data_IF_451214664205
#
_entry.id   IF_451214664205
#
_cell.length_a   1.000
_cell.length_b   1.000
_cell.length_c   1.000
_cell.angle_alpha   90.00
_cell.angle_beta   90.00
_cell.angle_gamma   90.00
#
_symmetry.space_group_name_H-M   'P 1'
#
loop_
_entity.id
_entity.type
_entity.pdbx_description
1 polymer ?
#
# COMPACT_ATOMS: atom_id res chain seq x y z
N UNK A 1 -16.85 8.18 15.41
CA UNK A 1 -15.70 7.76 16.22
C UNK A 1 -14.37 8.41 16.30
N UNK A 2 -13.37 8.56 17.27
CA UNK A 2 -12.33 9.14 16.79
C UNK A 2 -11.10 8.36 16.73
N UNK A 3 -10.21 8.44 15.66
CA UNK A 3 -9.26 7.64 15.09
C UNK A 3 -8.29 7.15 16.27
N UNK A 4 -8.04 6.07 16.48
CA UNK A 4 -7.12 5.33 17.54
C UNK A 4 -5.94 6.89 17.34
N UNK A 5 -5.16 7.14 18.41
CA UNK A 5 -4.01 7.49 17.95
C UNK A 5 -2.88 6.12 17.96
N UNK A 6 -2.13 6.47 16.62
CA UNK A 6 -1.09 5.59 16.67
C UNK A 6 0.02 5.21 17.59
N UNK A 7 -0.35 5.71 18.87
CA UNK A 7 0.99 6.01 19.95
C UNK A 7 0.55 6.07 21.26
N UNK A 8 -0.63 5.59 21.38
CA UNK A 8 -1.43 5.61 22.88
C UNK A 8 -0.95 4.98 24.10
N UNK A 9 -0.25 3.99 23.26
CA UNK A 9 0.98 3.26 24.62
C UNK A 9 2.58 3.41 24.76
N UNK A 10 2.77 4.71 23.68
CA UNK A 10 4.02 5.32 23.27
C UNK A 10 5.14 5.92 24.68
N UNK A 11 6.15 5.08 24.93
CA UNK A 11 7.49 5.90 25.77
C UNK A 11 8.00 7.32 25.32
N UNK A 12 8.35 8.08 25.44
CA UNK A 12 9.06 8.79 24.76
C UNK A 12 10.55 8.89 25.23
N UNK A 13 11.30 8.47 24.41
CA UNK A 13 13.12 8.72 25.12
C UNK A 13 13.57 9.10 23.66
N UNK A 14 14.95 9.77 24.60
CA UNK A 14 16.16 10.55 23.19
C UNK A 14 17.07 10.01 23.77
N UNK A 15 18.01 10.04 22.56
CA UNK A 15 19.43 9.12 22.62
C UNK A 15 19.68 10.50 21.29
N UNK A 16 21.46 10.35 21.85
CA UNK A 16 22.36 10.85 20.46
C UNK A 16 22.02 10.28 19.24
N UNK A 17 22.42 11.15 17.85
CA UNK A 17 22.61 10.18 16.90
C UNK A 17 23.00 11.18 16.45
N UNK A 18 24.37 10.71 15.32
CA UNK A 18 24.83 11.37 14.16
C UNK A 18 24.28 12.76 13.21
N UNK A 19 24.67 13.40 13.25
CA UNK A 19 23.65 14.68 12.34
C UNK A 19 23.31 13.99 10.89
N UNK A 20 24.87 13.80 10.24
CA UNK A 20 24.70 13.45 9.06
C UNK A 20 23.70 12.12 8.40
N UNK A 21 24.04 11.10 9.32
CA UNK A 21 23.72 9.58 9.33
C UNK A 21 21.48 9.74 9.57
N UNK A 22 21.75 10.94 10.46
CA UNK A 22 20.30 11.21 10.62
C UNK A 22 19.36 11.67 9.36
N UNK A 23 20.28 12.92 9.26
CA UNK A 23 19.39 13.76 7.48
C UNK A 23 19.37 12.55 6.49
N UNK A 24 20.80 11.88 6.09
CA UNK A 24 20.55 10.69 5.14
C UNK A 24 19.59 9.62 5.25
N UNK A 25 19.42 9.22 6.45
CA UNK A 25 18.01 8.18 6.78
C UNK A 25 16.71 8.80 6.79
N UNK A 26 16.32 10.60 6.87
CA UNK A 26 15.43 10.68 6.58
C UNK A 26 15.05 11.14 5.77
N UNK A 27 15.85 11.21 4.67
CA UNK A 27 15.80 11.26 3.41
C UNK A 27 15.31 10.30 2.43
N UNK A 28 16.05 8.80 2.77
CA UNK A 28 15.99 7.79 2.41
C UNK A 28 14.34 7.54 3.11
N UNK A 29 14.09 7.43 3.98
CA UNK A 29 12.55 6.69 4.26
C UNK A 29 11.36 7.79 4.20
N UNK A 30 11.68 9.16 3.48
CA UNK A 30 10.96 9.74 3.21
C UNK A 30 9.98 9.09 1.83
N UNK A 31 11.73 9.11 0.97
CA UNK A 31 11.40 8.10 0.10
C UNK A 31 10.26 7.32 -0.07
N UNK A 32 10.16 6.37 0.78
CA UNK A 32 8.94 5.28 1.06
C UNK A 32 8.12 5.58 1.85
N UNK A 33 8.12 6.83 2.09
CA UNK A 33 7.14 7.00 2.94
C UNK A 33 6.71 6.52 4.51
N UNK A 34 7.80 6.67 5.04
CA UNK A 34 7.85 6.11 6.43
C UNK A 34 8.62 7.20 7.07
N UNK A 35 8.23 7.03 8.86
CA UNK A 35 8.41 7.93 9.59
C UNK A 35 10.22 7.71 10.04
N UNK A 36 10.79 8.20 10.59
CA UNK A 36 11.87 7.65 11.38
C UNK A 36 11.28 6.60 12.58
N UNK A 37 10.40 7.43 13.26
CA UNK A 37 10.15 6.82 14.52
C UNK A 37 9.50 5.31 14.16
N UNK A 38 8.94 4.96 13.09
CA UNK A 38 8.67 3.86 12.62
C UNK A 38 10.05 3.00 12.02
N UNK A 39 10.95 3.53 11.42
CA UNK A 39 12.44 2.79 11.47
C UNK A 39 13.08 2.64 12.68
N UNK A 40 13.19 3.23 13.85
CA UNK A 40 13.53 3.33 14.62
C UNK A 40 13.06 2.06 15.35
N UNK A 41 11.78 1.79 15.93
CA UNK A 41 10.91 1.13 16.34
C UNK A 41 11.30 -0.51 16.06
N UNK A 42 11.25 -0.63 14.57
CA UNK A 42 11.66 -1.42 13.78
C UNK A 42 12.79 -2.38 14.58
N UNK A 43 14.04 -1.65 14.38
CA UNK A 43 15.08 -1.77 14.56
C UNK A 43 15.21 -2.45 15.95
N UNK A 44 14.34 -1.74 17.06
CA UNK A 44 14.65 -1.81 18.31
C UNK A 44 14.03 -3.11 18.51
N UNK A 45 12.70 -3.47 17.67
CA UNK A 45 12.17 -5.19 17.66
C UNK A 45 12.92 -5.83 17.07
N UNK A 46 13.20 -5.54 16.05
CA UNK A 46 14.99 -6.40 15.41
C UNK A 46 15.35 -7.03 16.37
N UNK A 47 16.70 -5.89 17.07
CA UNK A 47 17.69 -6.15 17.91
C UNK A 47 17.04 -6.72 19.14
N UNK A 48 15.99 -6.64 19.66
CA UNK A 48 15.25 -7.56 21.06
C UNK A 48 14.96 -8.88 20.87
N UNK A 49 14.88 -8.77 18.99
CA UNK A 49 14.36 -10.40 19.14
C UNK A 49 15.49 -11.13 18.03
N UNK A 50 16.49 -10.86 18.26
CA UNK A 50 18.18 -11.39 18.09
C UNK A 50 18.64 -11.81 19.66
N UNK A 51 18.53 -10.99 20.18
CA UNK A 51 18.66 -11.59 21.89
C UNK A 51 18.13 -12.24 22.73
N UNK A 52 16.82 -12.17 22.18
CA UNK A 52 15.94 -13.36 22.98
C UNK A 52 15.75 -14.60 21.92
N UNK A 53 16.35 -14.73 20.87
CA UNK A 53 15.97 -15.88 20.00
C UNK A 53 14.84 -16.03 19.28
N UNK A 54 14.04 -15.00 18.95
CA UNK A 54 12.55 -14.92 18.36
C UNK A 54 12.36 -14.61 17.03
N UNK A 55 13.89 -14.25 16.49
CA UNK A 55 14.22 -13.62 15.20
C UNK A 55 13.21 -13.92 13.97
N UNK A 56 12.38 -14.90 13.83
CA UNK A 56 11.59 -15.57 13.22
C UNK A 56 10.08 -14.52 12.74
N UNK A 57 9.53 -14.66 14.47
CA UNK A 57 8.51 -14.41 14.61
C UNK A 57 8.73 -12.47 14.71
N UNK A 58 9.14 -12.01 14.91
CA UNK A 58 9.49 -11.23 14.77
C UNK A 58 9.66 -10.26 13.42
N UNK A 59 10.92 -11.10 12.33
CA UNK A 59 10.53 -10.32 10.84
C UNK A 59 8.87 -11.08 10.55
N UNK A 60 8.54 -11.75 10.53
CA UNK A 60 7.58 -12.34 10.35
C UNK A 60 5.97 -10.93 10.23
N UNK A 61 6.18 -10.66 11.99
CA UNK A 61 5.37 -9.58 12.40
C UNK A 61 5.21 -8.02 11.78
N UNK A 62 6.66 -8.08 11.35
CA UNK A 62 7.19 -6.86 10.72
C UNK A 62 6.92 -6.89 9.64
N UNK A 63 7.05 -7.98 8.63
CA UNK A 63 6.62 -7.97 7.42
C UNK A 63 5.05 -7.92 7.26
N UNK A 64 4.34 -8.52 8.23
CA UNK A 64 2.89 -8.53 8.23
C UNK A 64 2.41 -7.25 8.13
N UNK A 65 3.20 -5.86 9.41
CA UNK A 65 2.77 -4.59 9.34
C UNK A 65 3.22 -3.93 8.13
N UNK A 66 4.56 -4.18 7.77
CA UNK A 66 4.78 -3.48 6.36
C UNK A 66 3.55 -3.70 5.38
N UNK A 67 3.02 -4.99 5.22
CA UNK A 67 2.06 -5.49 4.21
C UNK A 67 0.34 -4.43 4.49
N UNK A 68 0.09 -4.50 5.88
CA UNK A 68 -0.99 -3.72 5.95
C UNK A 68 -0.86 -2.02 5.69
N UNK A 69 0.34 -1.44 5.97
CA UNK A 69 0.49 -0.12 5.59
C UNK A 69 0.40 0.06 4.50
N UNK A 70 1.36 -0.95 3.67
CA UNK A 70 0.69 -0.62 1.92
C UNK A 70 -0.31 -1.00 1.59
N UNK A 71 -1.22 -1.82 2.24
CA UNK A 71 -2.46 -2.14 1.95
C UNK A 71 -3.38 -0.75 2.00
N UNK A 72 -3.00 -0.18 3.25
CA UNK A 72 -3.94 0.97 3.22
C UNK A 72 -3.64 1.99 2.60
N UNK A 73 -2.30 2.63 2.17
CA UNK A 73 -2.05 3.50 1.44
C UNK A 73 -2.32 3.20 -0.03
N UNK A 74 -2.33 2.13 -0.78
CA UNK A 74 -2.92 2.11 -1.94
C UNK A 74 -5.12 2.01 -1.53
N UNK A 75 -5.10 1.50 -0.95
CA UNK A 75 -6.72 2.10 -0.33
C UNK A 75 -6.80 3.48 -0.77
N UNK A 76 -6.04 4.35 0.45
CA UNK A 76 -6.30 5.90 -0.41
C UNK A 76 -5.88 6.47 -1.29
N UNK A 77 -5.10 5.33 -1.73
CA UNK A 77 -4.72 5.86 -3.22
C UNK A 77 -5.73 5.76 -4.54
N UNK A 78 -6.56 4.24 -4.50
CA UNK A 78 -7.67 3.95 -5.41
C UNK A 78 -8.71 5.22 -5.07
N UNK A 79 -9.03 5.50 -4.02
CA UNK A 79 -10.18 6.25 -3.86
C UNK A 79 -9.85 7.88 -3.64
N UNK A 80 -8.43 7.97 -4.37
CA UNK A 80 -8.30 9.43 -4.58
C UNK A 80 -8.64 9.73 -5.69
N UNK A 81 -8.13 8.51 -7.14
CA UNK A 81 -7.85 8.49 -8.08
C UNK A 81 -9.58 8.48 -8.51
N UNK A 82 -9.92 7.73 -7.90
CA UNK A 82 -11.65 7.50 -8.27
C UNK A 82 -12.40 8.82 -8.47
N UNK A 83 -12.34 9.69 -6.90
CA UNK A 83 -12.54 11.08 -6.72
C UNK A 83 -12.19 12.13 -8.20
N UNK A 84 -10.58 11.75 -8.32
CA UNK A 84 -10.38 12.55 -9.33
C UNK A 84 -10.95 12.50 -10.80
N UNK A 85 -11.03 11.10 -10.92
CA UNK A 85 -12.16 11.27 -12.55
C UNK A 85 -13.66 11.30 -12.50
N UNK A 86 -14.23 11.47 -11.08
CA UNK A 86 -15.54 11.51 -11.09
C UNK A 86 -15.57 13.13 -11.26
N UNK A 87 -14.86 13.68 -10.79
CA UNK A 87 -14.27 15.48 -11.01
C UNK A 87 -14.02 15.70 -12.62
N UNK A 88 -13.64 14.54 -12.91
CA UNK A 88 -13.26 15.26 -14.60
C UNK A 88 -14.64 14.51 -15.15
N UNK A 89 -15.41 13.98 -14.80
CA UNK A 89 -16.52 12.90 -15.50
C UNK A 89 -16.12 12.36 -15.91
N UNK A 90 -14.82 11.60 -15.87
CA UNK A 90 -14.77 10.84 -17.06
C UNK A 90 -14.70 9.32 -16.47
N UNK A 91 -15.08 9.20 -15.00
CA UNK A 91 -15.07 7.41 -14.54
C UNK A 91 -16.45 7.01 -15.00
N UNK A 92 -17.81 6.99 -14.63
CA UNK A 92 -18.63 6.53 -15.54
C UNK A 92 -17.99 6.23 -17.05
N UNK A 93 -17.97 6.63 -17.67
CA UNK A 93 -17.38 6.51 -19.09
C UNK A 93 -16.60 5.29 -19.29
N UNK A 94 -15.47 5.45 -18.66
CA UNK A 94 -14.16 4.79 -18.58
C UNK A 94 -14.54 3.27 -17.59
N UNK A 95 -15.84 3.64 -16.83
CA UNK A 95 -15.80 2.39 -16.24
C UNK A 95 -16.96 1.30 -16.54
N UNK A 96 -18.38 1.98 -17.76
CA UNK A 96 -19.17 1.63 -18.37
C UNK A 96 -17.97 0.64 -19.75
N UNK A 97 -17.20 0.99 -20.62
CA UNK A 97 -16.30 0.72 -21.81
C UNK A 97 -15.32 -0.35 -20.89
N UNK A 98 -13.85 -0.66 -20.00
CA UNK A 98 -14.05 -1.42 -19.12
C UNK A 98 -14.98 -3.05 -18.74
N UNK A 99 -15.92 -2.72 -18.40
CA UNK A 99 -17.20 -3.80 -18.50
C UNK A 99 -17.65 -4.35 -19.93
N UNK A 100 -17.83 -3.35 -20.84
CA UNK A 100 -17.66 -4.29 -22.31
C UNK A 100 -16.67 -4.75 -22.52
N UNK A 101 -15.32 -4.69 -22.38
CA UNK A 101 -14.31 -4.96 -22.63
C UNK A 101 -13.97 -6.79 -21.65
N UNK A 102 -14.97 -6.53 -20.94
CA UNK A 102 -14.65 -7.54 -20.06
C UNK A 102 -13.80 -7.69 -18.69
N UNK A 103 -13.52 -7.08 -18.46
CA UNK A 103 -12.85 -6.79 -17.35
C UNK A 103 -13.02 -7.56 -15.52
N UNK A 104 -12.03 -8.50 -15.80
CA UNK A 104 -12.25 -9.66 -14.75
C UNK A 104 -12.46 -9.09 -13.40
N UNK A 105 -13.30 -8.99 -12.20
CA UNK A 105 -13.15 -8.56 -10.75
C UNK A 105 -12.19 -8.80 -10.29
N UNK A 106 -11.12 -9.84 -10.70
CA UNK A 106 -10.11 -9.99 -10.36
C UNK A 106 -8.83 -9.72 -10.51
N UNK A 107 -9.27 -8.49 -11.54
CA UNK A 107 -8.14 -7.72 -12.44
C UNK A 107 -6.90 -8.66 -13.55
N UNK A 108 -7.18 -10.01 -13.69
CA UNK A 108 -6.52 -10.85 -14.38
C UNK A 108 -5.69 -10.25 -15.96
N UNK A 109 -7.22 -10.02 -15.94
CA UNK A 109 -6.82 -9.71 -17.79
C UNK A 109 -6.60 -8.08 -17.65
N UNK A 110 -6.11 -7.24 -17.15
CA UNK A 110 -6.11 -6.11 -17.01
C UNK A 110 -5.10 -5.71 -17.98
N UNK A 111 -4.19 -6.34 -18.17
CA UNK A 111 -3.32 -5.59 -19.12
C UNK A 111 -3.90 -5.85 -20.82
N UNK A 112 -4.30 -6.89 -21.12
CA UNK A 112 -5.39 -6.98 -22.18
C UNK A 112 -6.48 -5.72 -22.39
N UNK A 113 -7.12 -5.87 -21.24
CA UNK A 113 -8.34 -4.85 -21.40
C UNK A 113 -7.53 -3.01 -21.33
N UNK A 114 -6.58 -2.98 -20.95
CA UNK A 114 -5.61 -2.31 -21.04
C UNK A 114 -5.02 -1.40 -22.25
N UNK A 115 -4.73 -2.18 -23.06
CA UNK A 115 -4.47 -2.22 -24.31
C UNK A 115 -5.53 -2.32 -25.19
N UNK A 116 -6.78 -2.84 -25.12
CA UNK A 116 -8.25 -2.53 -25.77
C UNK A 116 -8.04 -0.96 -25.64
N UNK A 117 -8.28 -0.52 -24.31
CA UNK A 117 -9.04 0.68 -23.63
C UNK A 117 -8.07 1.41 -24.68
N UNK A 118 -6.63 1.56 -24.35
CA UNK A 118 -5.90 2.49 -25.12
C UNK A 118 -6.16 2.92 -26.72
N UNK A 119 -6.60 1.67 -27.16
CA UNK A 119 -7.36 1.57 -28.92
C UNK A 119 -8.46 2.27 -28.95
N UNK A 120 -9.63 2.01 -27.84
CA UNK A 120 -10.76 2.78 -28.11
C UNK A 120 -11.20 3.82 -27.64
N UNK A 121 -10.23 4.31 -26.91
CA UNK A 121 -10.84 5.78 -26.05
C UNK A 121 -10.34 6.48 -26.86
N UNK A 122 -11.16 7.74 -27.42
CA UNK A 122 -10.78 8.88 -28.45
C UNK A 122 -10.98 10.30 -27.76
N UNK A 123 -11.00 10.00 -26.53
CA UNK A 123 -11.26 11.16 -25.76
C UNK A 123 -10.16 11.99 -24.75
N UNK A 124 -10.28 12.34 -23.86
CA UNK A 124 -9.02 13.43 -22.82
C UNK A 124 -8.43 11.64 -22.30
N UNK A 125 -6.84 11.95 -23.09
CA UNK A 125 -5.86 10.89 -22.84
C UNK A 125 -5.46 11.08 -21.10
N UNK A 126 -5.89 12.38 -20.38
CA UNK A 126 -5.55 12.40 -19.36
C UNK A 126 -6.06 11.28 -18.09
N UNK A 127 -7.53 11.34 -18.90
CA UNK A 127 -8.20 11.03 -17.83
C UNK A 127 -8.72 9.26 -18.16
N UNK A 128 -7.81 8.86 -19.29
CA UNK A 128 -7.14 7.45 -19.36
C UNK A 128 -6.51 7.12 -18.77
N UNK A 129 -5.25 7.69 -18.39
CA UNK A 129 -3.76 7.52 -18.20
C UNK A 129 -4.71 7.45 -16.86
N UNK A 130 -5.30 8.49 -16.03
CA UNK A 130 -5.19 8.25 -14.85
C UNK A 130 -6.25 7.00 -14.19
N UNK A 131 -6.65 6.58 -15.04
CA UNK A 131 -7.91 5.28 -15.08
C UNK A 131 -6.91 4.13 -14.92
N UNK A 132 -5.90 4.32 -16.24
CA UNK A 132 -5.24 2.97 -16.37
C UNK A 132 -4.19 2.84 -14.77
N UNK A 133 -3.67 3.72 -14.63
CA UNK A 133 -3.25 3.60 -13.18
C UNK A 133 -4.05 3.41 -12.00
N UNK A 134 -5.36 3.55 -12.07
CA UNK A 134 -6.83 3.09 -11.05
C UNK A 134 -6.34 1.79 -11.31
N UNK A 135 -6.78 1.36 -12.51
CA UNK A 135 -6.46 -0.39 -12.68
C UNK A 135 -5.11 -1.36 -12.11
N UNK A 136 -3.99 -0.46 -12.40
CA UNK A 136 -2.55 -1.20 -11.71
C UNK A 136 -2.78 -0.98 -10.46
N UNK A 137 -3.17 0.34 -9.68
CA UNK A 137 -3.20 0.48 -8.29
C UNK A 137 -4.16 -0.47 -7.49
N UNK A 138 -5.28 -1.04 -8.34
CA UNK A 138 -6.56 -1.55 -7.76
C UNK A 138 -5.97 -3.01 -7.71
N UNK A 139 -4.99 -3.64 -8.88
CA UNK A 139 -4.68 -4.83 -9.13
C UNK A 139 -3.18 -5.05 -8.27
N UNK A 140 -2.96 -4.00 -7.56
CA UNK A 140 -1.37 -4.10 -6.52
C UNK A 140 -2.16 -4.39 -5.55
N UNK A 141 -3.53 -3.23 -5.05
CA UNK A 141 -3.94 -3.42 -3.97
C UNK A 141 -4.37 -5.16 -3.32
N UNK A 142 -5.28 -5.69 -3.96
CA UNK A 142 -5.91 -6.93 -4.44
C UNK A 142 -4.74 -7.99 -3.83
N UNK A 143 -3.18 -7.87 -4.50
CA UNK A 143 -2.28 -8.68 -4.46
C UNK A 143 -2.06 -9.09 -2.92
N UNK A 144 -1.90 -7.44 -2.25
CA UNK A 144 -1.39 -7.47 -0.72
C UNK A 144 -2.43 -8.39 -0.28
N UNK A 145 -4.25 -7.42 -0.74
CA UNK A 145 -4.86 -8.34 -0.07
C UNK A 145 -4.79 -9.96 0.62
N UNK A 146 -4.79 -10.50 -0.81
CA UNK A 146 -4.22 -11.88 -0.75
C UNK A 146 -3.30 -12.37 -0.13
N UNK A 147 -2.35 -12.05 0.28
CA UNK A 147 -0.96 -11.72 1.08
C UNK A 147 -1.04 -11.13 2.43
N UNK A 148 -2.14 -10.76 2.90
CA UNK A 148 -2.69 -10.38 3.95
C UNK A 148 -3.82 -11.61 4.04
N UNK A 149 -4.49 -12.25 3.86
CA UNK A 149 -5.29 -13.23 4.18
C UNK A 149 -4.68 -14.81 3.87
N UNK A 150 -3.47 -15.26 3.64
CA UNK A 150 -2.41 -15.74 3.86
C UNK A 150 -1.93 -16.20 5.04
N UNK A 151 -1.20 -14.66 5.07
CA UNK A 151 -0.88 -14.89 6.62
C UNK A 151 -1.81 -15.04 7.38
N UNK A 152 -2.67 -14.53 7.87
CA UNK A 152 -3.98 -14.54 8.87
C UNK A 152 -4.59 -15.87 8.72
N UNK A 153 -4.80 -16.45 7.31
CA UNK A 153 -4.89 -17.65 7.64
C UNK A 153 -3.84 -19.25 8.71
N UNK A 154 -2.74 -18.40 8.29
CA UNK A 154 -1.60 -19.17 8.59
C UNK A 154 -1.74 -19.07 10.08
N UNK A 155 -1.31 -18.04 10.61
CA UNK A 155 -1.40 -17.36 11.98
C UNK A 155 -2.70 -17.99 13.06
N UNK A 156 -4.21 -17.96 12.22
CA UNK A 156 -4.58 -19.04 13.04
C UNK A 156 -5.56 -20.01 12.86
N UNK A 157 -4.41 -21.16 12.12
CA UNK A 157 -3.94 -22.46 12.66
C UNK A 157 -3.03 -22.96 13.17
N UNK A 158 -2.79 -22.06 13.79
CA UNK A 158 -1.44 -22.26 14.72
C UNK A 158 -1.99 -21.93 16.68
N UNK A 159 -3.32 -22.05 16.16
CA UNK A 159 -4.10 -22.09 17.74
C UNK A 159 -4.95 -23.03 18.15
#
# INVERSE_FOLDING_TARGET
>A
MPKPRKYADTIVKSFSLERQIYEKLKQALAAQGKSISEEVNELLRRRLAEIEGAEASTQDALNYEALKREHVKLAEEVNRLIKLLQRIGAYNQLMEMVAELGLDTQLNNAEEVIAKLLQKWSEDKTALHIFITLIETSKQKKAIERKLDEVRLKEGVNH
#
